data_IF_119765689261
#
_entry.id   IF_119765689261
#
_cell.length_a   1.000
_cell.length_b   1.000
_cell.length_c   1.000
_cell.angle_alpha   90.00
_cell.angle_beta   90.00
_cell.angle_gamma   90.00
#
_symmetry.space_group_name_H-M   'P 1'
#
loop_
_entity.id
_entity.type
_entity.pdbx_description
1 polymer ?
#
# COMPACT_ATOMS: atom_id res chain seq x y z
N UNK A 1 -19.63 4.22 -14.49
CA UNK A 1 -19.57 5.21 -13.27
C UNK A 1 -18.18 6.32 -12.67
N UNK A 2 -17.13 5.74 -13.14
CA UNK A 2 -15.86 6.02 -12.86
C UNK A 2 -15.80 7.55 -14.25
N UNK A 3 -16.21 7.00 -15.49
CA UNK A 3 -15.86 7.87 -16.59
C UNK A 3 -17.22 9.21 -16.20
N UNK A 4 -18.48 9.36 -15.89
CA UNK A 4 -19.21 9.78 -15.09
C UNK A 4 -18.74 10.70 -14.18
N UNK A 5 -18.34 9.98 -13.16
CA UNK A 5 -17.61 10.56 -12.09
C UNK A 5 -16.67 11.81 -12.61
N UNK A 6 -15.19 11.48 -13.45
CA UNK A 6 -14.33 12.27 -13.50
C UNK A 6 -14.99 13.11 -15.23
N UNK A 7 -15.56 13.34 -15.73
CA UNK A 7 -16.40 14.33 -16.22
C UNK A 7 -16.96 15.14 -15.68
N UNK A 8 -18.19 15.05 -14.93
CA UNK A 8 -18.35 15.86 -14.03
C UNK A 8 -17.90 16.67 -12.95
N UNK A 9 -16.47 16.33 -12.26
CA UNK A 9 -15.81 16.68 -11.62
C UNK A 9 -14.39 17.86 -12.93
N UNK A 10 -14.52 17.20 -13.63
CA UNK A 10 -13.89 18.30 -14.54
C UNK A 10 -14.85 19.20 -15.20
N UNK A 11 -16.67 19.43 -15.11
CA UNK A 11 -17.26 19.68 -15.46
C UNK A 11 -17.21 21.59 -14.67
N UNK A 12 -17.68 20.88 -12.88
CA UNK A 12 -17.87 21.75 -12.05
C UNK A 12 -16.83 22.20 -11.18
N UNK A 13 -15.68 21.74 -11.31
CA UNK A 13 -14.51 21.84 -10.40
C UNK A 13 -14.62 20.74 -9.32
N UNK A 14 -15.59 19.99 -9.33
CA UNK A 14 -16.19 18.86 -8.17
C UNK A 14 -14.89 18.05 -7.49
N UNK A 15 -14.86 17.71 -6.07
CA UNK A 15 -13.89 16.54 -6.01
C UNK A 15 -14.54 14.95 -5.57
N UNK A 16 -15.86 14.29 -6.66
CA UNK A 16 -16.18 13.41 -5.86
C UNK A 16 -15.41 12.51 -6.15
N UNK A 17 -15.47 10.95 -5.43
CA UNK A 17 -15.13 10.19 -5.27
C UNK A 17 -15.12 8.99 -5.85
N UNK A 18 -14.70 7.91 -6.41
CA UNK A 18 -16.00 6.55 -6.60
C UNK A 18 -15.39 5.47 -5.99
N UNK A 19 -16.25 4.33 -5.37
CA UNK A 19 -15.75 2.95 -5.34
C UNK A 19 -16.65 2.39 -6.11
N UNK A 20 -15.68 1.10 -6.88
CA UNK A 20 -16.21 0.32 -7.57
C UNK A 20 -15.65 -1.00 -7.48
N UNK A 21 -16.71 -2.14 -7.04
CA UNK A 21 -16.47 -3.59 -6.89
C UNK A 21 -16.96 -4.50 -8.01
N UNK A 22 -15.46 -5.29 -8.55
CA UNK A 22 -16.02 -6.11 -9.45
C UNK A 22 -15.29 -7.49 -9.28
N UNK A 23 -16.14 -8.56 -9.34
CA UNK A 23 -15.50 -9.92 -8.98
C UNK A 23 -14.89 -10.60 -10.21
N UNK A 24 -14.15 -11.28 -10.03
CA UNK A 24 -12.86 -11.45 -10.91
C UNK A 24 -13.63 -12.77 -11.70
N UNK A 25 -14.42 -12.19 -12.12
CA UNK A 25 -15.01 -12.82 -13.51
C UNK A 25 -14.13 -13.22 -14.85
N UNK A 26 -14.25 -14.32 -15.38
CA UNK A 26 -13.15 -14.32 -16.63
C UNK A 26 -14.20 -13.96 -17.65
N UNK A 27 -13.20 -13.22 -18.95
CA UNK A 27 -13.81 -13.20 -20.05
C UNK A 27 -13.59 -14.02 -20.95
N UNK A 28 -15.34 -14.51 -21.75
CA UNK A 28 -15.41 -15.74 -22.42
C UNK A 28 -14.31 -15.34 -23.89
N UNK A 29 -13.70 -16.75 -23.90
CA UNK A 29 -12.98 -17.25 -24.66
C UNK A 29 -13.01 -17.01 -26.14
N UNK A 30 -14.36 -16.84 -26.78
CA UNK A 30 -14.47 -15.97 -27.92
C UNK A 30 -14.62 -14.64 -28.34
N UNK A 31 -14.62 -14.05 -27.16
CA UNK A 31 -14.78 -12.75 -26.74
C UNK A 31 -13.68 -11.50 -27.69
N UNK A 32 -14.28 -10.02 -28.09
CA UNK A 32 -13.14 -9.68 -28.01
C UNK A 32 -12.22 -8.70 -27.41
N UNK A 33 -13.03 -8.78 -26.07
CA UNK A 33 -11.94 -8.57 -24.96
C UNK A 33 -11.03 -9.98 -24.74
N UNK A 34 -11.13 -11.04 -24.72
CA UNK A 34 -10.03 -11.93 -24.72
C UNK A 34 -9.20 -12.06 -25.83
N UNK A 35 -9.58 -12.11 -26.80
CA UNK A 35 -8.79 -11.64 -28.12
C UNK A 35 -7.79 -10.19 -28.21
N UNK A 36 -8.26 -9.21 -27.02
CA UNK A 36 -7.58 -8.04 -27.05
C UNK A 36 -6.36 -8.51 -25.49
N UNK A 37 -6.44 -9.32 -25.00
CA UNK A 37 -5.95 -9.79 -24.00
C UNK A 37 -6.14 -9.90 -22.81
N UNK A 38 -7.55 -9.19 -22.24
CA UNK A 38 -7.79 -9.11 -21.05
C UNK A 38 -8.60 -10.53 -21.14
N UNK A 39 -7.99 -11.10 -19.69
CA UNK A 39 -8.37 -11.60 -18.54
C UNK A 39 -9.76 -12.28 -18.15
N UNK A 40 -9.86 -10.71 -17.67
CA UNK A 40 -10.75 -10.82 -16.82
C UNK A 40 -11.58 -9.36 -16.79
N UNK A 41 -12.83 -9.31 -16.60
CA UNK A 41 -14.03 -8.26 -16.92
C UNK A 41 -13.45 -6.84 -15.92
N UNK A 42 -12.89 -7.03 -14.84
CA UNK A 42 -12.13 -6.24 -14.14
C UNK A 42 -11.11 -5.71 -14.54
N UNK A 43 -10.27 -6.16 -15.55
CA UNK A 43 -8.99 -5.84 -16.49
C UNK A 43 -9.55 -4.80 -17.26
N UNK A 44 -10.80 -5.20 -18.32
CA UNK A 44 -11.15 -4.51 -19.05
C UNK A 44 -11.70 -3.47 -18.68
N UNK A 45 -12.36 -3.28 -17.01
CA UNK A 45 -13.02 -2.06 -16.49
C UNK A 45 -11.76 -1.14 -16.18
N UNK A 46 -10.38 -1.35 -15.81
CA UNK A 46 -9.33 -0.77 -15.56
C UNK A 46 -8.95 0.05 -16.70
N UNK A 47 -8.67 -0.84 -17.76
CA UNK A 47 -8.35 -0.43 -18.63
C UNK A 47 -9.34 0.89 -19.55
N UNK A 48 -10.62 0.23 -19.63
CA UNK A 48 -11.60 1.47 -19.61
C UNK A 48 -11.42 3.02 -18.71
N UNK A 49 -11.08 3.10 -17.59
CA UNK A 49 -11.37 4.16 -16.55
C UNK A 49 -10.06 4.77 -16.88
N UNK A 50 -8.28 4.09 -17.14
CA UNK A 50 -7.30 5.05 -17.75
C UNK A 50 -7.70 5.43 -18.92
N UNK A 51 -8.22 5.28 -19.77
CA UNK A 51 -8.73 5.47 -21.21
C UNK A 51 -9.87 7.08 -21.19
N UNK A 52 -10.80 6.45 -20.34
CA UNK A 52 -12.05 7.52 -19.88
C UNK A 52 -11.02 9.14 -19.21
N UNK A 53 -9.68 8.69 -18.17
CA UNK A 53 -9.07 9.70 -17.70
C UNK A 53 -7.90 10.39 -18.61
N UNK A 54 -7.35 9.35 -19.90
CA UNK A 54 -6.36 9.94 -20.62
C UNK A 54 -7.35 11.11 -21.95
N UNK A 55 -8.80 10.58 -21.98
CA UNK A 55 -9.55 11.48 -22.93
C UNK A 55 -9.71 12.80 -22.16
N UNK A 56 -10.25 12.79 -20.74
CA UNK A 56 -10.81 14.07 -20.10
C UNK A 56 -9.72 14.81 -19.88
N UNK A 57 -8.44 14.40 -19.44
CA UNK A 57 -7.26 15.51 -19.96
C UNK A 57 -7.18 15.61 -20.79
N UNK A 58 -6.98 15.32 -22.22
CA UNK A 58 -6.87 15.56 -23.38
C UNK A 58 -8.12 16.91 -23.64
N UNK A 59 -8.83 16.67 -23.21
CA UNK A 59 -10.24 17.28 -23.44
C UNK A 59 -10.19 18.66 -23.00
N UNK A 60 -9.99 18.60 -21.04
CA UNK A 60 -9.33 19.72 -20.63
C UNK A 60 -8.18 20.50 -21.28
N UNK A 61 -7.32 20.25 -21.89
CA UNK A 61 -5.90 21.07 -22.20
C UNK A 61 -5.15 21.57 -21.08
N UNK A 62 -5.10 22.85 -20.97
CA UNK A 62 -4.39 23.75 -19.87
C UNK A 62 -5.00 23.31 -18.64
N UNK A 63 -6.29 23.09 -18.54
CA UNK A 63 -6.68 22.67 -16.88
C UNK A 63 -6.47 21.68 -16.33
N UNK A 64 -5.97 21.02 -17.45
CA UNK A 64 -6.27 19.63 -16.92
C UNK A 64 -4.86 19.32 -15.92
N UNK A 65 -4.06 19.81 -15.54
CA UNK A 65 -3.15 19.80 -14.02
C UNK A 65 -4.04 20.01 -12.59
N UNK A 66 -5.30 20.51 -12.93
CA UNK A 66 -5.83 20.07 -11.30
C UNK A 66 -6.79 18.96 -11.47
N UNK A 67 -7.27 18.27 -12.25
CA UNK A 67 -8.16 17.11 -12.28
C UNK A 67 -7.56 15.80 -12.43
N UNK A 68 -8.50 15.21 -10.85
CA UNK A 68 -7.40 13.82 -10.30
C UNK A 68 -8.76 13.33 -11.30
N UNK A 69 -7.53 12.25 -12.05
CA UNK A 69 -7.91 11.42 -13.13
C UNK A 69 -7.81 10.05 -12.54
N UNK A 70 -7.05 9.50 -11.87
CA UNK A 70 -6.27 8.80 -10.81
C UNK A 70 -7.04 7.82 -10.20
N UNK A 71 -7.16 6.66 -9.76
CA UNK A 71 -7.89 5.48 -9.04
C UNK A 71 -6.77 4.49 -8.90
N UNK A 72 -6.69 3.92 -7.62
CA UNK A 72 -6.07 2.64 -7.19
C UNK A 72 -7.19 1.59 -7.08
N UNK A 73 -6.29 0.76 -8.26
CA UNK A 73 -6.87 -0.75 -8.29
C UNK A 73 -6.09 -2.00 -6.83
N UNK A 74 -7.29 -2.52 -6.13
CA UNK A 74 -6.61 -3.07 -5.17
C UNK A 74 -7.53 -4.43 -5.39
N UNK A 75 -6.75 -5.59 -4.97
CA UNK A 75 -7.49 -7.05 -4.91
C UNK A 75 -7.54 -7.45 -3.74
N UNK A 76 -9.27 -8.04 -3.41
CA UNK A 76 -9.15 -8.25 -1.88
C UNK A 76 -8.64 -10.01 -1.91
N UNK A 77 -7.82 -10.31 -1.12
CA UNK A 77 -6.91 -11.40 -0.57
C UNK A 77 -6.95 -11.78 0.59
N UNK A 78 -6.12 -12.80 0.64
CA UNK A 78 -6.34 -13.23 2.52
C UNK A 78 -4.67 -12.32 3.43
N UNK A 79 -5.14 -12.54 4.52
CA UNK A 79 -3.70 -11.86 5.37
C UNK A 79 -2.44 -11.81 4.84
N UNK A 80 -1.92 -10.66 4.66
CA UNK A 80 -0.51 -10.59 4.73
C UNK A 80 0.45 -11.29 5.45
N UNK A 81 0.06 -11.76 6.49
CA UNK A 81 0.18 -12.49 7.47
C UNK A 81 0.54 -14.34 7.58
N UNK A 82 2.13 -14.99 8.02
CA UNK A 82 1.67 -16.42 7.67
C UNK A 82 0.03 -17.05 9.04
N UNK A 83 0.19 -18.06 8.44
CA UNK A 83 -0.48 -18.86 9.88
C UNK A 83 0.20 -18.98 10.50
N UNK A 84 -0.20 -18.82 12.11
CA UNK A 84 0.72 -19.13 13.26
C UNK A 84 -0.31 -20.71 14.28
N UNK A 85 -0.76 -20.71 13.15
CA UNK A 85 -1.96 -21.69 14.32
C UNK A 85 -1.34 -23.49 13.56
N UNK A 86 -0.48 -23.88 14.11
CA UNK A 86 -0.69 -25.48 13.49
C UNK A 86 -0.57 -26.31 14.85
N UNK A 87 -0.93 -27.69 14.22
CA UNK A 87 -1.35 -28.39 15.25
C UNK A 87 0.31 -28.93 15.99
N UNK A 88 0.19 -29.08 17.36
CA UNK A 88 1.81 -30.09 18.00
C UNK A 88 2.56 -31.18 16.64
N UNK A 89 1.74 -31.49 16.09
CA UNK A 89 2.63 -32.89 15.23
C UNK A 89 2.99 -31.89 13.83
N UNK A 90 2.70 -30.50 13.78
CA UNK A 90 3.18 -30.00 12.61
C UNK A 90 3.99 -29.20 12.60
N UNK A 91 5.11 -28.93 13.67
CA UNK A 91 6.06 -28.38 14.07
C UNK A 91 7.31 -29.33 14.03
N UNK A 92 8.41 -28.69 12.79
CA UNK A 92 9.07 -28.75 11.93
C UNK A 92 10.68 -27.85 12.09
N UNK A 93 11.95 -28.53 12.06
CA UNK A 93 12.92 -27.37 12.20
C UNK A 93 12.56 -26.20 11.14
N UNK A 94 12.31 -26.64 10.22
CA UNK A 94 12.18 -25.68 8.76
C UNK A 94 11.12 -24.79 9.15
N UNK A 95 9.91 -25.31 9.50
CA UNK A 95 8.90 -24.27 10.10
C UNK A 95 9.15 -23.63 11.16
N UNK A 96 9.66 -23.67 11.74
CA UNK A 96 10.59 -22.68 12.92
C UNK A 96 11.36 -21.60 12.40
N UNK A 97 12.04 -22.04 11.11
CA UNK A 97 12.78 -20.80 9.98
C UNK A 97 11.92 -19.99 9.30
N UNK A 98 10.59 -20.44 8.87
CA UNK A 98 9.72 -19.76 8.44
C UNK A 98 8.82 -18.72 8.95
N UNK A 99 8.52 -19.05 10.62
CA UNK A 99 8.27 -18.06 11.60
C UNK A 99 9.05 -16.76 12.06
N UNK A 100 10.22 -17.07 11.33
CA UNK A 100 11.32 -15.78 11.67
C UNK A 100 10.94 -14.37 10.85
N UNK A 101 10.26 -15.51 9.76
CA UNK A 101 9.21 -13.70 8.66
C UNK A 101 7.71 -14.37 8.98
N UNK A 102 7.18 -13.61 9.23
CA UNK A 102 5.80 -13.48 10.06
C UNK A 102 4.96 -12.99 8.89
N UNK A 103 5.55 -12.68 7.72
CA UNK A 103 4.98 -11.91 6.05
C UNK A 103 5.32 -13.03 5.11
N UNK A 104 4.15 -13.24 4.12
CA UNK A 104 4.03 -14.09 3.39
C UNK A 104 4.96 -14.18 2.41
N UNK A 105 6.14 -14.67 1.76
CA UNK A 105 6.95 -14.07 0.63
C UNK A 105 6.19 -13.63 -0.74
N UNK A 106 5.24 -13.47 -1.13
CA UNK A 106 4.43 -13.17 -2.33
C UNK A 106 4.15 -11.82 -1.77
N UNK A 107 4.39 -11.44 -0.53
CA UNK A 107 3.68 -9.56 -0.42
C UNK A 107 4.81 -8.63 -0.56
N UNK A 108 4.12 -7.19 -1.15
CA UNK A 108 4.93 -6.56 -1.41
C UNK A 108 5.32 -5.59 -0.29
N UNK A 109 6.01 -4.42 -0.13
CA UNK A 109 5.63 -3.28 0.62
C UNK A 109 4.31 -2.73 0.76
N UNK A 110 4.02 -2.52 -0.56
CA UNK A 110 2.52 -1.56 -1.10
C UNK A 110 1.42 -2.34 -0.06
N UNK A 111 1.57 -3.93 -0.56
CA UNK A 111 0.83 -4.85 0.01
C UNK A 111 0.45 -4.34 2.16
N UNK A 112 1.81 -4.55 2.43
CA UNK A 112 1.79 -4.49 4.16
C UNK A 112 0.93 -2.95 4.28
N UNK A 113 1.69 -2.02 3.79
CA UNK A 113 1.58 -0.31 4.17
C UNK A 113 -0.41 -0.79 3.64
N UNK A 114 -0.84 -1.17 3.03
CA UNK A 114 -2.06 -1.11 2.67
C UNK A 114 -2.73 -2.20 3.77
N UNK A 115 -2.56 -2.99 4.30
CA UNK A 115 -2.34 -3.51 5.17
C UNK A 115 -3.08 -3.19 6.76
N UNK A 116 -1.51 -2.09 6.86
CA UNK A 116 -1.62 -1.23 7.63
C UNK A 116 -2.66 0.01 8.52
N UNK A 117 -3.15 0.07 6.90
CA UNK A 117 -3.84 1.69 6.44
C UNK A 117 -5.34 1.19 7.04
N UNK A 118 -5.93 -0.03 6.25
CA UNK A 118 -6.85 -0.89 6.86
C UNK A 118 -7.15 -0.62 8.16
N UNK A 119 -6.30 -1.77 9.23
CA UNK A 119 -6.38 -1.98 10.35
C UNK A 119 -6.48 -1.02 11.15
N UNK A 120 -5.85 -0.05 10.88
CA UNK A 120 -5.97 1.55 11.44
C UNK A 120 -6.86 2.58 11.13
N UNK A 121 -7.61 1.82 10.46
CA UNK A 121 -8.88 2.43 9.74
C UNK A 121 -8.76 3.93 9.03
N UNK A 122 -7.82 3.85 8.70
CA UNK A 122 -6.74 4.70 7.78
C UNK A 122 -7.65 4.90 6.24
N UNK A 123 -7.86 6.55 5.25
CA UNK A 123 -8.42 6.01 4.21
C UNK A 123 -7.68 5.80 3.13
N UNK A 124 -8.20 4.74 2.39
CA UNK A 124 -7.13 4.38 1.10
C UNK A 124 -6.68 5.39 0.23
N UNK A 125 -7.06 6.00 0.19
CA UNK A 125 -7.49 7.40 -0.73
C UNK A 125 -6.23 8.44 -1.02
N UNK A 126 -5.99 8.80 0.07
CA UNK A 126 -4.82 10.08 0.38
C UNK A 126 -3.82 9.39 -0.39
N UNK A 127 -2.92 10.47 -0.72
CA UNK A 127 -1.33 10.05 -0.93
C UNK A 127 -0.95 9.45 -0.60
N UNK A 128 0.35 8.59 -1.03
CA UNK A 128 1.39 8.39 -0.74
C UNK A 128 2.76 8.50 -1.70
N UNK A 129 3.89 8.95 -1.05
CA UNK A 129 5.34 8.97 -1.61
C UNK A 129 6.02 7.35 -1.04
N UNK A 130 6.84 7.28 -2.47
CA UNK A 130 8.15 6.17 -2.11
C UNK A 130 9.91 7.00 -1.89
N UNK A 131 10.35 7.10 -1.47
CA UNK A 131 11.95 7.49 -1.45
C UNK A 131 12.48 6.45 -0.72
N UNK A 132 14.43 6.59 -1.52
CA UNK A 132 15.09 6.06 -1.06
C UNK A 132 16.07 7.16 0.24
N UNK A 133 16.02 6.42 1.12
CA UNK A 133 16.78 6.39 2.64
C UNK A 133 18.28 5.97 2.92
N UNK A 134 19.84 5.92 2.52
CA UNK A 134 20.45 5.30 2.59
C UNK A 134 20.47 3.64 1.91
N UNK A 135 19.40 3.56 1.17
CA UNK A 135 19.05 2.41 0.52
C UNK A 135 18.28 1.37 1.00
N UNK A 136 17.19 1.79 1.73
CA UNK A 136 16.10 1.70 2.47
C UNK A 136 14.81 2.59 1.71
N UNK A 137 13.86 1.13 1.81
CA UNK A 137 12.38 2.08 0.83
C UNK A 137 11.48 2.79 1.75
N UNK A 138 11.21 3.89 2.16
CA UNK A 138 10.51 4.71 3.04
C UNK A 138 9.11 5.00 2.49
N UNK A 139 8.17 4.82 2.68
CA UNK A 139 6.04 5.15 2.12
C UNK A 139 6.32 6.54 3.29
N UNK A 140 5.80 7.03 2.46
CA UNK A 140 5.03 8.26 3.71
C UNK A 140 3.63 8.58 3.05
N UNK A 141 2.96 8.18 4.05
CA UNK A 141 1.53 8.39 3.69
C UNK A 141 0.74 9.60 4.06
N UNK A 142 0.27 10.52 3.18
CA UNK A 142 -0.71 11.57 3.93
C UNK A 142 0.35 12.31 4.85
N UNK A 143 1.16 13.02 3.84
CA UNK A 143 2.20 14.05 4.94
C UNK A 143 2.59 13.74 6.57
N UNK A 144 2.70 12.58 6.04
CA UNK A 144 3.42 11.94 7.58
C UNK A 144 2.16 11.19 8.26
N UNK A 145 1.12 10.68 8.65
CA UNK A 145 0.11 10.21 9.10
C UNK A 145 0.64 8.83 9.19
N UNK A 146 1.19 8.25 8.21
CA UNK A 146 1.91 7.03 8.60
C UNK A 146 3.36 7.58 7.66
N UNK A 147 4.37 6.82 8.45
CA UNK A 147 5.65 6.79 7.63
C UNK A 147 5.85 4.90 7.98
N UNK A 148 6.38 4.36 6.81
CA UNK A 148 6.60 3.03 7.04
C UNK A 148 7.79 2.70 5.98
N UNK A 149 8.91 1.69 6.93
CA UNK A 149 10.18 1.18 6.03
C UNK A 149 9.82 -0.49 6.30
N UNK A 150 9.80 -1.49 5.22
CA UNK A 150 9.98 -2.91 5.69
C UNK A 150 11.33 -3.29 5.05
N UNK A 151 12.21 -3.01 4.76
CA UNK A 151 13.78 -3.40 4.35
C UNK A 151 13.84 -4.23 5.17
N UNK A 152 14.79 -4.77 5.16
CA UNK A 152 15.71 -6.04 6.53
C UNK A 152 16.46 -5.40 6.62
N UNK A 153 17.42 -5.25 8.35
CA UNK A 153 18.33 -4.85 8.61
C UNK A 153 18.39 -2.98 8.30
N UNK A 154 17.30 -2.38 9.16
CA UNK A 154 17.55 -0.75 8.69
C UNK A 154 18.47 -0.34 9.14
N UNK A 155 19.05 0.41 8.79
CA UNK A 155 20.21 1.47 9.67
C UNK A 155 19.97 2.00 10.84
N UNK A 156 20.76 2.39 11.89
CA UNK A 156 19.94 3.40 13.06
C UNK A 156 19.61 4.78 13.08
N UNK A 157 20.33 5.04 11.52
CA UNK A 157 20.69 6.57 10.92
C UNK A 157 19.13 7.07 10.62
N UNK A 158 19.04 5.85 9.40
CA UNK A 158 17.34 5.75 8.52
C UNK A 158 15.96 5.54 9.57
N UNK A 159 16.02 4.81 10.95
CA UNK A 159 15.49 4.74 12.17
C UNK A 159 15.23 6.44 12.40
N UNK A 160 16.20 7.09 12.86
CA UNK A 160 16.40 8.27 13.61
C UNK A 160 15.73 9.24 12.49
N UNK A 161 16.05 9.50 11.12
CA UNK A 161 15.45 10.48 10.05
C UNK A 161 14.06 9.69 9.97
N UNK A 162 13.52 9.11 10.16
CA UNK A 162 12.08 8.86 10.23
C UNK A 162 11.54 9.46 11.21
N UNK A 163 12.33 9.27 12.55
CA UNK A 163 11.56 9.56 14.11
C UNK A 163 11.71 11.19 14.08
N UNK A 164 12.95 11.81 13.22
CA UNK A 164 13.13 13.18 13.27
C UNK A 164 11.64 13.91 12.46
N UNK A 165 10.98 12.89 11.44
CA UNK A 165 9.86 13.28 10.52
C UNK A 165 8.68 14.04 11.63
N UNK A 166 8.70 13.17 12.94
CA UNK A 166 7.11 13.14 13.82
C UNK A 166 6.06 12.63 13.37
N UNK A 167 6.18 11.75 12.65
CA UNK A 167 4.56 10.91 11.81
C UNK A 167 4.21 10.62 13.08
N UNK A 168 2.78 10.52 12.60
CA UNK A 168 1.48 10.30 13.39
C UNK A 168 1.77 8.54 13.92
N UNK A 169 2.07 7.73 13.07
CA UNK A 169 2.36 6.39 12.93
C UNK A 169 3.50 6.51 12.63
N UNK A 170 4.36 5.16 13.13
CA UNK A 170 5.84 4.60 12.43
C UNK A 170 5.32 3.18 12.24
N UNK A 171 5.82 2.30 11.03
CA UNK A 171 5.47 0.69 10.97
C UNK A 171 6.76 0.31 10.24
N UNK A 172 7.02 -0.41 11.34
CA UNK A 172 8.20 -1.06 10.48
C UNK A 172 7.94 -2.84 10.77
N UNK A 173 8.91 -3.74 10.01
CA UNK A 173 8.38 -5.15 9.90
C UNK A 173 9.69 -5.79 10.59
N UNK A 174 9.51 -6.94 12.04
CA UNK A 174 9.99 -7.96 12.28
C UNK A 174 11.28 -7.81 12.19
N UNK A 175 11.42 -8.69 10.89
CA UNK A 175 12.86 -8.85 9.89
C UNK A 175 13.46 -7.72 9.83
N UNK A 176 13.22 -6.46 9.74
CA UNK A 176 14.09 -5.06 9.70
C UNK A 176 15.24 -5.05 10.92
N UNK A 177 15.00 -5.38 11.87
CA UNK A 177 15.82 -5.24 13.09
C UNK A 177 16.75 -6.77 12.83
N UNK A 178 18.06 -6.63 13.41
CA UNK A 178 18.92 -7.78 12.59
C UNK A 178 19.28 -8.44 14.39
N UNK A 179 17.97 -7.81 15.45
CA UNK A 179 18.16 -8.22 16.80
C UNK A 179 17.62 -8.04 17.38
N UNK A 180 16.49 -8.59 18.61
CA UNK A 180 16.20 -7.82 20.11
C UNK A 180 16.25 -6.31 20.58
N UNK A 181 17.70 -6.27 20.92
CA UNK A 181 17.98 -4.61 21.40
C UNK A 181 18.17 -4.05 20.20
N UNK A 182 17.75 -4.13 19.16
CA UNK A 182 17.92 -3.60 17.60
C UNK A 182 16.14 -2.84 17.93
N UNK A 183 15.23 -3.32 18.06
CA UNK A 183 14.15 -3.69 17.87
C UNK A 183 13.36 -3.10 19.39
N UNK A 184 14.19 -2.97 20.91
CA UNK A 184 13.85 -2.26 21.49
C UNK A 184 14.57 -0.44 21.66
N UNK A 185 15.93 -0.64 20.69
CA UNK A 185 16.30 0.67 20.71
C UNK A 185 15.44 1.98 19.80
N UNK A 186 14.34 1.41 19.21
CA UNK A 186 13.40 2.00 18.18
C UNK A 186 12.95 2.48 19.02
N UNK A 187 12.35 1.70 19.99
CA UNK A 187 11.13 2.38 20.97
C UNK A 187 11.54 3.69 21.53
N UNK A 188 13.40 3.74 22.29
CA UNK A 188 14.09 4.53 22.48
C UNK A 188 14.35 5.87 21.87
N UNK A 189 14.26 5.42 20.84
CA UNK A 189 14.56 6.03 19.91
C UNK A 189 13.24 7.70 19.51
N UNK A 190 12.03 7.07 18.82
CA UNK A 190 10.85 7.12 19.31
C UNK A 190 10.71 7.98 20.68
N UNK A 191 10.69 7.42 21.46
CA UNK A 191 10.12 8.10 22.83
C UNK A 191 10.90 9.72 22.73
N UNK A 192 12.34 9.22 22.47
CA UNK A 192 13.26 11.18 22.63
C UNK A 192 12.95 11.92 21.63
N UNK A 193 12.97 11.27 20.41
CA UNK A 193 12.72 12.18 18.81
C UNK A 193 10.95 12.61 18.53
N UNK A 194 10.23 11.83 18.78
CA UNK A 194 8.90 11.68 18.44
C UNK A 194 7.70 11.07 19.36
N UNK A 195 7.70 11.48 20.83
CA UNK A 195 6.88 11.31 21.85
C UNK A 195 5.68 10.66 21.32
N UNK A 196 5.33 11.62 20.36
CA UNK A 196 3.41 11.28 20.13
C UNK A 196 3.14 10.49 18.72
N UNK A 197 4.76 9.60 18.64
CA UNK A 197 4.25 8.81 17.20
C UNK A 197 3.94 7.25 17.75
N UNK A 198 3.13 6.55 17.08
CA UNK A 198 2.60 5.33 17.72
C UNK A 198 3.88 4.41 17.01
N UNK A 199 4.41 3.89 17.07
CA UNK A 199 5.37 3.30 17.09
C UNK A 199 4.57 1.60 16.80
N UNK A 200 4.46 0.53 15.88
CA UNK A 200 4.05 -0.52 15.25
C UNK A 200 5.40 -1.63 14.44
N UNK A 201 5.57 -2.60 14.99
CA UNK A 201 6.33 -3.70 14.21
C UNK A 201 5.63 -4.69 13.87
N UNK A 202 5.13 -5.29 12.85
CA UNK A 202 4.52 -6.33 12.67
C UNK A 202 5.53 -7.50 12.07
#
# INVERSE_FOLDING_TARGET
TADAVMRLNASDNGKRKFIMVQIPQETDEGSDARKAGFKTVSEVSRKRIVLAGEKITNEAGILSGSLDVGFRALKADESNMNDVWYSAGDYTQDLLSMLESNVKADRTDLDLLFGCLLEWGLPLSLPYTSEQIEGCTVHTYNDGDLIACFDENIPDSVIKTIAKRQPLRAVFRDSSFANSPSKINVGEVFKLLAPDTRVKVI
#
